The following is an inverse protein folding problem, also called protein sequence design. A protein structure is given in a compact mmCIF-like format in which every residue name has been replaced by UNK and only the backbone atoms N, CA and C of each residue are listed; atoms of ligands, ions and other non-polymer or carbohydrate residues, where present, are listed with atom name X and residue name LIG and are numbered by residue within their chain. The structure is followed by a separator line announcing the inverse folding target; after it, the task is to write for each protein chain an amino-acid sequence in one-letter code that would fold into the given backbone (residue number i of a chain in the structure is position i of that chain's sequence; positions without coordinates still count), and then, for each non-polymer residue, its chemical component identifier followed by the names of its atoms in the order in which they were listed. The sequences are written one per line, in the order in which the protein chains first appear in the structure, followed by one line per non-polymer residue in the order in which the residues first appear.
data_IF_137203424821
#
_entry.id   IF_137203424821
#
_cell.length_a   1.000
_cell.length_b   1.000
_cell.length_c   1.000
_cell.angle_alpha   90.00
_cell.angle_beta   90.00
_cell.angle_gamma   90.00
#
_symmetry.space_group_name_H-M   'P 1'
#
loop_
_entity.id
_entity.type
_entity.pdbx_description
1 polymer ?
#
# COMPACT_ATOMS: atom_id res chain seq x y z
N UNK A 1 5.25 1.71 -15.19
CA UNK A 1 4.84 2.62 -14.77
C UNK A 1 4.57 2.76 -13.53
N UNK A 2 4.44 4.23 -12.55
CA UNK A 2 4.62 4.28 -11.54
C UNK A 2 2.80 4.75 -10.55
N UNK A 3 2.65 4.09 -9.59
CA UNK A 3 1.96 3.76 -8.37
C UNK A 3 1.91 4.50 -7.42
N UNK A 4 1.30 5.09 -6.69
CA UNK A 4 1.28 5.79 -5.05
C UNK A 4 0.71 4.79 -4.38
N UNK A 5 1.02 4.18 -3.35
CA UNK A 5 0.15 3.14 -2.48
C UNK A 5 0.86 3.46 -0.95
N UNK A 6 -0.31 3.89 -0.26
CA UNK A 6 -0.36 4.33 1.42
C UNK A 6 0.45 2.97 2.09
N UNK A 7 1.05 3.93 3.06
CA UNK A 7 1.91 3.37 3.67
C UNK A 7 1.00 2.26 5.11
N UNK A 8 1.37 1.64 5.63
CA UNK A 8 0.82 0.62 7.06
C UNK A 8 2.18 0.44 8.20
N UNK A 9 1.50 0.95 9.16
CA UNK A 9 2.61 1.60 10.42
C UNK A 9 2.50 2.85 10.74
N UNK A 10 2.47 2.99 11.75
CA UNK A 10 2.60 4.69 12.66
C UNK A 10 3.92 5.39 12.08
N UNK A 11 3.56 6.64 11.31
CA UNK A 11 4.34 7.23 11.04
C UNK A 11 3.98 8.15 12.17
N UNK A 12 4.51 8.38 13.62
CA UNK A 12 4.24 9.10 14.55
C UNK A 12 5.58 10.52 13.90
N UNK A 13 5.23 11.38 13.26
CA UNK A 13 5.95 12.50 13.14
C UNK A 13 5.51 13.57 14.38
N UNK A 14 6.15 13.18 15.29
CA UNK A 14 6.14 13.98 16.86
C UNK A 14 6.08 15.48 16.75
N UNK A 15 4.73 15.95 16.14
CA UNK A 15 4.27 17.00 15.97
C UNK A 15 3.87 17.28 14.66
N UNK A 16 2.46 17.81 14.34
CA UNK A 16 2.18 18.67 13.71
C UNK A 16 3.87 19.63 13.27
N UNK A 17 4.03 19.53 11.76
CA UNK A 17 5.33 20.14 11.65
C UNK A 17 6.26 20.68 12.46
N UNK A 18 6.70 20.16 13.49
CA UNK A 18 7.68 20.92 14.79
C UNK A 18 9.06 21.18 14.15
N UNK A 19 9.42 22.33 13.41
CA UNK A 19 10.93 22.85 13.42
C UNK A 19 11.42 22.44 12.55
N UNK A 20 10.72 21.81 11.21
CA UNK A 20 11.07 21.57 10.01
C UNK A 20 11.37 19.88 9.83
N UNK A 21 11.28 18.89 11.03
CA UNK A 21 12.36 17.57 10.74
C UNK A 21 10.65 16.70 11.12
N UNK A 22 10.40 15.92 10.20
CA UNK A 22 9.77 14.43 10.65
C UNK A 22 10.46 13.46 11.63
N UNK A 23 10.13 12.67 12.33
CA UNK A 23 10.12 11.87 13.59
C UNK A 23 9.24 10.47 13.21
N UNK A 24 9.28 9.54 14.07
CA UNK A 24 8.63 8.47 13.93
C UNK A 24 8.75 7.23 15.17
N UNK A 25 8.25 6.38 15.33
CA UNK A 25 8.58 5.69 16.84
C UNK A 25 9.53 4.43 15.81
N UNK A 26 10.60 4.13 16.61
CA UNK A 26 11.87 3.21 16.43
C UNK A 26 11.25 1.77 16.18
N UNK A 27 10.99 1.32 16.87
CA UNK A 27 9.94 -0.15 17.01
C UNK A 27 8.46 -0.56 16.20
N UNK A 28 8.32 0.46 15.09
CA UNK A 28 7.11 0.16 14.51
C UNK A 28 7.58 0.59 13.17
N UNK A 29 7.91 -0.78 12.09
CA UNK A 29 8.26 -0.55 11.09
C UNK A 29 7.22 0.04 9.96
N UNK A 30 7.82 1.17 9.06
CA UNK A 30 6.91 1.36 7.97
C UNK A 30 6.84 -0.02 6.99
N UNK A 31 5.75 -0.52 6.93
CA UNK A 31 5.46 -1.16 5.86
C UNK A 31 4.46 -0.79 4.44
N UNK A 32 4.19 -1.26 3.83
CA UNK A 32 3.60 -1.31 2.19
C UNK A 32 2.02 -2.22 2.73
N UNK A 33 1.00 -1.24 2.54
CA UNK A 33 0.02 -2.19 2.50
C UNK A 33 -0.17 -3.14 1.01
N UNK A 34 -0.54 -4.65 1.75
CA UNK A 34 -0.34 -5.66 1.19
C UNK A 34 -1.62 -5.35 0.31
N UNK A 35 -1.86 -5.13 -0.98
CA UNK A 35 -2.76 -4.94 -2.62
C UNK A 35 -2.50 -6.32 -2.96
N UNK A 36 -3.32 -6.38 -3.46
CA UNK A 36 -3.44 -7.85 -4.63
C UNK A 36 -3.73 -6.95 -6.03
N UNK A 37 -2.65 -6.52 -6.43
CA UNK A 37 -2.87 -5.20 -7.56
C UNK A 37 -2.99 -5.98 -9.22
N UNK A 38 -3.45 -7.43 -9.06
CA UNK A 38 -3.47 -8.65 -10.52
C UNK A 38 -2.24 -9.19 -10.67
N UNK A 39 -2.38 -9.36 -11.93
CA UNK A 39 -1.27 -10.18 -12.84
C UNK A 39 -0.19 -8.87 -13.22
N UNK A 40 0.21 -8.00 -12.27
CA UNK A 40 1.76 -7.05 -12.01
C UNK A 40 2.82 -7.38 -11.20
N UNK A 41 3.78 -7.45 -11.47
CA UNK A 41 4.86 -7.00 -10.72
C UNK A 41 5.57 -6.10 -10.16
N UNK A 42 5.84 -5.61 -9.09
CA UNK A 42 5.74 -3.98 -8.53
C UNK A 42 7.30 -3.89 -7.78
N UNK A 43 7.65 -2.70 -7.96
CA UNK A 43 9.27 -3.09 -7.28
C UNK A 43 8.73 -1.34 -6.25
N UNK A 44 9.70 -1.63 -5.41
CA UNK A 44 9.62 -0.10 -4.58
C UNK A 44 10.91 0.89 -5.27
N UNK A 45 10.05 1.84 -5.69
CA UNK A 45 11.37 3.32 -6.18
C UNK A 45 11.16 4.20 -5.40
N UNK A 46 10.65 4.85 -4.38
CA UNK A 46 10.89 5.47 -3.05
C UNK A 46 9.45 5.70 -2.40
N UNK A 47 9.89 6.46 -1.21
CA UNK A 47 8.72 6.24 -0.28
C UNK A 47 8.35 8.26 0.00
N UNK A 48 7.44 8.54 -0.36
CA UNK A 48 7.02 9.69 0.19
C UNK A 48 6.66 9.98 1.77
N UNK A 49 7.13 10.19 3.04
CA UNK A 49 7.36 10.60 4.31
C UNK A 49 6.31 11.45 4.41
N UNK A 50 5.91 12.86 3.67
CA UNK A 50 5.24 13.80 3.78
C UNK A 50 3.73 13.54 3.33
N UNK A 51 3.57 12.64 2.75
CA UNK A 51 2.30 12.30 2.00
C UNK A 51 1.66 10.58 2.31
N UNK A 52 2.63 10.38 3.00
CA UNK A 52 2.39 9.13 3.86
C UNK A 52 2.60 7.85 2.52
N UNK A 53 2.95 7.58 1.48
CA UNK A 53 3.01 6.45 0.52
C UNK A 53 4.39 6.40 -0.31
N UNK A 54 4.37 5.58 -0.46
CA UNK A 54 5.17 4.45 -1.63
C UNK A 54 5.20 4.92 -2.61
N UNK A 55 6.36 5.07 -3.53
CA UNK A 55 6.03 5.44 -4.74
C UNK A 55 6.77 3.62 -5.54
N UNK A 56 5.99 3.30 -6.16
CA UNK A 56 6.19 1.72 -6.79
C UNK A 56 6.34 2.22 -8.20
N UNK A 57 6.99 1.22 -8.84
CA UNK A 57 6.94 0.75 -10.23
C UNK A 57 6.25 -0.93 -10.61
N UNK A 58 5.44 -0.46 -11.30
CA UNK A 58 4.35 -1.88 -11.63
C UNK A 58 4.60 -1.90 -13.52
N UNK A 59 4.69 -3.27 -13.18
CA UNK A 59 5.17 -3.91 -14.55
C UNK A 59 4.30 -5.06 -14.66
N UNK A 60 3.01 -4.95 -16.31
CA UNK A 60 2.58 -6.41 -16.09
C UNK A 60 3.41 -7.45 -16.31
N UNK A 61 2.83 -8.51 -15.85
CA UNK A 61 3.45 -9.67 -16.05
C UNK A 61 3.74 -9.97 -17.26
N UNK A 62 4.61 -10.91 -17.73
CA UNK A 62 4.98 -11.31 -19.53
C UNK A 62 3.64 -12.45 -20.11
N UNK A 63 3.16 -13.13 -18.43
CA UNK A 63 2.79 -14.07 -18.67
C UNK A 63 1.19 -14.49 -18.10
N UNK A 64 0.17 -15.26 -18.45
CA UNK A 64 -0.96 -14.83 -17.60
C UNK A 64 -1.21 -16.36 -17.29
N UNK A 65 -1.63 -17.00 -15.65
CA UNK A 65 -1.82 -17.85 -15.42
C UNK A 65 -3.58 -17.77 -15.26
N UNK A 66 -4.09 -18.84 -16.22
CA UNK A 66 -5.73 -19.21 -15.84
C UNK A 66 -5.93 -20.74 -15.64
N UNK A 67 -7.26 -20.85 -14.31
CA UNK A 67 -7.03 -21.86 -14.25
C UNK A 67 -8.30 -22.81 -15.29
N UNK A 68 -8.06 -23.37 -15.54
CA UNK A 68 -8.49 -24.49 -16.56
C UNK A 68 -8.65 -25.73 -15.72
N UNK A 69 -10.38 -26.13 -15.17
CA UNK A 69 -10.45 -27.09 -14.42
C UNK A 69 -9.65 -27.14 -13.50
N UNK A 70 -8.71 -28.55 -13.05
CA UNK A 70 -7.80 -28.16 -11.79
C UNK A 70 -6.24 -28.05 -13.05
N UNK A 71 -6.35 -27.67 -13.49
CA UNK A 71 -4.92 -27.83 -13.85
C UNK A 71 -4.67 -26.12 -14.75
N UNK A 72 -3.44 -25.37 -13.90
CA UNK A 72 -2.87 -24.29 -14.02
C UNK A 72 -2.68 -24.07 -15.77
N UNK A 73 -3.14 -23.22 -16.55
CA UNK A 73 -2.40 -23.11 -17.37
C UNK A 73 -1.85 -21.47 -17.85
N UNK A 74 -0.67 -21.82 -18.13
CA UNK A 74 0.08 -20.49 -18.38
C UNK A 74 0.39 -20.19 -19.70
N UNK A 75 0.23 -18.69 -20.30
CA UNK A 75 0.47 -18.39 -21.84
C UNK A 75 0.66 -17.16 -21.52
N UNK A 76 1.74 -16.86 -22.80
CA UNK A 76 1.91 -14.88 -23.02
C UNK A 76 0.98 -14.30 -23.17
N UNK A 77 1.37 -13.06 -22.29
CA UNK A 77 0.04 -12.61 -22.14
C UNK A 77 0.12 -11.19 -23.58
N UNK A 78 -1.22 -11.15 -24.09
CA UNK A 78 -1.16 -10.58 -24.64
C UNK A 78 -0.78 -8.64 -24.29
N UNK A 79 -1.15 -7.94 -25.88
CA UNK A 79 -0.82 -6.41 -25.36
C UNK A 79 -1.87 -6.20 -24.66
N UNK A 80 -3.07 -6.43 -25.18
CA UNK A 80 -4.44 -6.05 -24.43
C UNK A 80 -4.33 -6.32 -23.03
N UNK A 81 -4.29 -7.32 -22.89
CA UNK A 81 -4.16 -7.70 -21.46
C UNK A 81 -2.88 -7.15 -20.30
N UNK A 82 -1.90 -6.77 -20.70
CA UNK A 82 -0.85 -6.12 -20.24
C UNK A 82 -1.36 -4.83 -19.89
N UNK A 83 -2.02 -3.84 -21.06
CA UNK A 83 -2.62 -2.70 -20.71
C UNK A 83 -4.15 -2.83 -19.50
N UNK A 84 -4.76 -4.00 -19.60
CA UNK A 84 -5.77 -4.43 -19.06
C UNK A 84 -5.18 -4.28 -17.65
N UNK A 85 -3.94 -5.03 -17.07
CA UNK A 85 -3.85 -5.47 -16.20
C UNK A 85 -2.96 -4.11 -15.13
N UNK A 86 -2.78 -3.51 -16.04
CA UNK A 86 -1.97 -2.24 -15.43
C UNK A 86 -3.24 -1.07 -15.04
N UNK A 87 -4.20 -1.34 -15.70
CA UNK A 87 -5.32 -0.36 -15.90
C UNK A 87 -6.12 -0.92 -14.58
N UNK A 88 -6.20 -2.37 -14.33
CA UNK A 88 -6.53 -2.43 -13.03
C UNK A 88 -5.70 -2.16 -11.56
N UNK A 89 -5.10 -2.37 -11.75
CA UNK A 89 -3.50 -2.09 -10.69
C UNK A 89 -4.01 -0.44 -10.71
N UNK A 90 -4.08 0.30 -11.62
CA UNK A 90 -3.97 2.05 -11.63
C UNK A 90 -5.38 2.16 -10.68
N UNK A 91 -6.45 1.45 -11.28
CA UNK A 91 -7.92 1.96 -10.54
C UNK A 91 -8.01 1.02 -8.88
N UNK A 92 -7.58 0.10 -8.64
CA UNK A 92 -7.51 -0.47 -7.42
C UNK A 92 -6.64 0.97 -6.54
N UNK A 93 -5.58 1.84 -7.01
CA UNK A 93 -4.60 2.61 -6.48
C UNK A 93 -5.02 3.92 -6.67
N UNK A 94 -5.87 4.56 -7.90
CA UNK A 94 -5.91 5.97 -8.13
C UNK A 94 -6.58 6.45 -6.78
N UNK A 95 -6.48 7.50 -6.00
CA UNK A 95 -7.41 8.15 -5.13
C UNK A 95 -7.91 7.78 -4.27
N UNK A 96 -7.14 6.40 -3.87
CA UNK A 96 -8.05 5.99 -2.43
C UNK A 96 -7.21 6.02 -1.69
N UNK A 97 -7.16 6.52 -0.52
CA UNK A 97 -6.68 7.07 0.90
C UNK A 97 -6.85 5.56 1.75
N UNK A 98 -5.60 5.32 2.33
CA UNK A 98 -5.88 4.23 3.75
C UNK A 98 -6.91 3.93 4.21
N UNK A 99 -8.02 4.86 4.54
CA UNK A 99 -9.17 4.21 4.82
C UNK A 99 -10.01 3.42 4.06
N UNK A 100 -10.04 4.23 3.04
CA UNK A 100 -10.69 3.26 1.25
C UNK A 100 -10.48 2.11 1.09
N UNK A 101 -9.16 1.94 1.16
CA UNK A 101 -8.45 0.40 1.07
C UNK A 101 -8.61 -0.30 2.79
N UNK A 102 -8.87 0.36 3.63
CA UNK A 102 -9.56 -0.33 4.68
C UNK A 102 -10.82 -0.96 4.67
N UNK A 103 -11.76 -0.48 4.26
CA UNK A 103 -13.18 -0.65 4.11
C UNK A 103 -13.01 -1.78 3.10
N UNK A 104 -12.34 -1.60 1.74
CA UNK A 104 -12.36 -2.91 1.18
C UNK A 104 -11.46 -3.76 1.50
N UNK A 105 -10.66 -4.02 1.69
CA UNK A 105 -9.95 -5.40 2.01
C UNK A 105 -10.29 -5.89 3.67
N UNK A 106 -10.99 -4.80 4.98
CA UNK A 106 -10.65 -5.09 6.25
C UNK A 106 -9.42 -5.90 6.67
N UNK A 107 -8.24 -5.66 6.80
CA UNK A 107 -7.41 -5.96 6.96
C UNK A 107 -7.37 -4.80 8.00
N UNK A 108 -6.70 -5.75 9.51
CA UNK A 108 -6.40 -5.36 10.70
C UNK A 108 -5.25 -4.15 10.80
N UNK A 109 -4.26 -4.67 9.57
CA UNK A 109 -2.75 -4.35 9.54
C UNK A 109 -2.80 -2.27 8.76
N UNK A 110 -4.21 -2.45 8.53
CA UNK A 110 -4.54 -1.36 7.93
C UNK A 110 -5.65 -0.90 9.05
N UNK A 111 -5.63 -0.90 10.22
CA UNK A 111 -6.12 -0.09 11.46
C UNK A 111 -5.25 0.73 11.92
N UNK A 112 -5.30 2.09 12.11
CA UNK A 112 -4.66 3.01 12.43
C UNK A 112 -4.83 2.26 13.48
N UNK A 113 -3.88 1.77 14.52
CA UNK A 113 -4.01 2.11 16.56
C UNK A 113 -4.31 3.21 16.42
N UNK A 114 -5.67 2.86 17.35
CA UNK A 114 -6.05 3.94 18.00
C UNK A 114 -5.11 4.61 19.59
N UNK A 115 -5.10 6.08 19.56
CA UNK A 115 -4.37 6.36 20.58
C UNK A 115 -3.97 5.35 21.49
N UNK A 116 -2.79 5.38 21.82
CA UNK A 116 -2.15 5.02 22.96
C UNK A 116 -2.42 6.01 23.88
N UNK A 117 -3.77 6.01 24.65
CA UNK A 117 -4.27 6.99 25.94
C UNK A 117 -3.51 7.67 26.67
N UNK A 118 -3.32 8.87 26.58
CA UNK A 118 -2.28 9.68 27.29
C UNK A 118 -2.49 9.09 28.74
N UNK A 119 -1.45 8.16 29.38
CA UNK A 119 -1.42 7.96 31.01
C UNK A 119 -1.85 9.09 31.35
N UNK A 120 -3.19 9.28 31.59
CA UNK A 120 -3.76 10.54 32.58
C UNK A 120 -3.12 10.19 33.57
N UNK A 121 -1.52 10.90 33.99
CA UNK A 121 -1.41 10.81 35.68
C UNK A 121 -2.61 11.22 36.57
N UNK A 122 -3.08 10.50 37.00
CA UNK A 122 -4.33 10.50 37.76
C UNK A 122 -3.59 11.04 39.44
N UNK A 123 -4.04 12.18 39.69
CA UNK A 123 -3.30 13.32 41.01
C UNK A 123 -3.37 12.18 42.36
N UNK A 124 -1.84 12.65 42.89
CA UNK A 124 -2.42 12.59 44.38
C UNK A 124 -0.81 13.16 44.48
#
# INVERSE_FOLDING_TARGET
MELRIPLTGTIEVEGAYKEGKLVGKADDPIRIIPIDLGNVSWTLKDIDLVDEVAIIEVVPSPVITKVVGDVPVTRPATKAEKTASLNHAKGRLAGKTKDDLYLETKSAKLKRLEECEPESKSTA
#
